data_IF_837582650739
#
_entry.id   IF_837582650739
#
_cell.length_a   1.000
_cell.length_b   1.000
_cell.length_c   1.000
_cell.angle_alpha   90.00
_cell.angle_beta   90.00
_cell.angle_gamma   90.00
#
_symmetry.space_group_name_H-M   'P 1'
#
loop_
_entity.id
_entity.type
_entity.pdbx_description
1 polymer ?
#
# COMPACT_ATOMS: atom_id res chain seq x y z
N UNK A 1 2.60 3.76 -22.80
CA UNK A 1 3.11 5.35 -22.48
C UNK A 1 4.13 6.08 -22.51
N UNK A 2 4.94 6.40 -23.30
CA UNK A 2 6.18 6.28 -23.61
C UNK A 2 6.60 7.84 -23.15
N UNK A 3 5.61 9.06 -23.78
CA UNK A 3 5.90 10.33 -23.37
C UNK A 3 5.41 11.19 -22.34
N UNK A 4 4.58 10.98 -21.20
CA UNK A 4 4.73 11.30 -20.49
C UNK A 4 5.47 11.33 -19.38
N UNK A 5 6.01 10.50 -19.54
CA UNK A 5 7.43 10.00 -17.89
C UNK A 5 8.33 10.26 -18.68
N UNK A 6 8.96 10.43 -20.03
CA UNK A 6 9.82 10.67 -20.74
C UNK A 6 11.14 11.35 -20.01
N UNK A 7 10.76 12.28 -18.69
CA UNK A 7 11.60 12.80 -18.24
C UNK A 7 11.69 12.24 -16.61
N UNK A 8 11.14 11.64 -16.79
CA UNK A 8 11.15 10.87 -15.21
C UNK A 8 12.45 10.33 -14.86
N UNK A 9 12.83 10.37 -13.63
CA UNK A 9 14.28 9.91 -13.20
C UNK A 9 14.01 8.38 -12.82
N UNK A 10 12.94 7.91 -13.02
CA UNK A 10 12.47 6.85 -12.75
C UNK A 10 11.60 6.18 -13.97
N UNK A 11 12.21 6.34 -15.32
CA UNK A 11 11.56 6.29 -16.51
C UNK A 11 12.11 4.43 -16.91
N UNK A 12 13.37 4.15 -16.60
CA UNK A 12 14.03 2.62 -16.65
C UNK A 12 13.58 2.09 -15.63
N UNK A 13 12.67 2.43 -14.50
CA UNK A 13 12.71 1.55 -13.45
C UNK A 13 10.58 1.07 -14.11
N UNK A 14 10.25 2.10 -14.40
CA UNK A 14 8.84 1.95 -15.13
C UNK A 14 8.85 0.81 -16.45
N UNK A 15 9.73 0.91 -17.10
CA UNK A 15 10.37 0.45 -18.02
C UNK A 15 10.11 -1.39 -17.48
N UNK A 16 11.03 -1.52 -17.01
CA UNK A 16 11.26 -2.91 -16.27
C UNK A 16 10.19 -3.22 -15.39
N UNK A 17 9.34 -2.73 -14.96
CA UNK A 17 7.86 -2.88 -13.93
C UNK A 17 6.99 -3.12 -15.09
N UNK A 18 6.86 -2.45 -16.43
CA UNK A 18 6.14 -2.62 -17.25
C UNK A 18 6.32 -4.38 -17.96
N UNK A 19 7.48 -4.93 -18.02
CA UNK A 19 7.89 -6.11 -18.37
C UNK A 19 8.13 -7.25 -17.20
N UNK A 20 7.42 -6.58 -16.39
CA UNK A 20 7.49 -7.78 -14.65
C UNK A 20 8.48 -7.93 -14.09
N UNK A 21 9.52 -7.12 -14.83
CA UNK A 21 11.30 -7.35 -14.01
C UNK A 21 10.86 -7.14 -12.74
N UNK A 22 11.49 -7.98 -11.78
CA UNK A 22 11.64 -7.54 -10.05
C UNK A 22 12.73 -6.99 -9.48
N UNK A 23 12.39 -5.42 -9.38
CA UNK A 23 13.39 -4.22 -9.14
C UNK A 23 14.61 -4.84 -7.82
N UNK A 24 15.76 -4.46 -8.14
CA UNK A 24 16.89 -5.00 -6.90
C UNK A 24 17.07 -3.56 -5.54
N UNK A 25 17.74 -3.70 -4.66
CA UNK A 25 18.34 -3.02 -4.11
C UNK A 25 18.06 -1.21 -4.19
N UNK A 26 19.45 -1.21 -5.43
CA UNK A 26 19.52 -0.18 -5.82
C UNK A 26 18.23 0.94 -6.48
N UNK A 27 17.55 0.13 -7.16
CA UNK A 27 15.98 0.71 -7.94
C UNK A 27 15.32 1.14 -6.44
N UNK A 28 15.40 0.22 -5.34
CA UNK A 28 14.25 0.10 -4.41
C UNK A 28 14.92 1.82 -3.96
N UNK A 29 16.08 2.17 -3.67
CA UNK A 29 16.53 3.40 -3.09
C UNK A 29 16.46 4.28 -3.94
N UNK A 30 16.51 4.53 -5.38
CA UNK A 30 15.92 5.37 -6.09
C UNK A 30 14.85 5.40 -6.10
N UNK A 31 13.88 4.67 -5.77
CA UNK A 31 12.01 4.65 -4.86
C UNK A 31 12.20 5.64 -4.20
N UNK A 32 12.15 5.17 -3.07
CA UNK A 32 12.60 5.95 -1.91
C UNK A 32 12.94 7.31 -2.08
N UNK A 33 13.86 7.47 -2.59
CA UNK A 33 14.16 9.08 -2.87
C UNK A 33 13.68 9.45 -3.37
N UNK A 34 12.94 9.32 -4.36
CA UNK A 34 12.29 10.00 -5.76
C UNK A 34 11.43 10.59 -5.14
N UNK A 35 11.45 12.33 -5.64
CA UNK A 35 9.93 12.76 -5.18
C UNK A 35 8.85 12.56 -6.28
N UNK A 36 8.89 12.11 -7.50
CA UNK A 36 7.86 12.19 -8.44
C UNK A 36 6.45 10.64 -7.76
N UNK A 37 5.96 11.45 -7.30
CA UNK A 37 5.02 10.79 -6.96
C UNK A 37 4.10 10.04 -8.14
N UNK A 38 3.90 10.33 -9.16
CA UNK A 38 2.88 10.30 -10.08
C UNK A 38 3.54 8.66 -10.67
N UNK A 39 5.07 8.87 -10.95
CA UNK A 39 6.06 7.76 -11.52
C UNK A 39 5.70 6.57 -10.74
N UNK A 40 5.46 6.59 -9.06
CA UNK A 40 5.45 5.55 -8.08
C UNK A 40 4.11 5.32 -8.11
N UNK A 41 2.75 6.39 -8.15
CA UNK A 41 1.53 5.69 -8.60
C UNK A 41 1.32 4.56 -9.52
N UNK A 42 1.84 5.27 -11.04
CA UNK A 42 1.56 4.44 -12.38
C UNK A 42 2.27 3.25 -12.03
N UNK A 43 3.71 2.82 -11.71
CA UNK A 43 4.48 1.63 -11.34
C UNK A 43 3.99 0.89 -10.19
N UNK A 44 3.24 1.05 -9.16
CA UNK A 44 2.06 0.28 -8.55
C UNK A 44 0.67 0.35 -8.90
N UNK A 45 0.58 1.14 -9.62
CA UNK A 45 -0.84 0.64 -10.27
C UNK A 45 -0.78 -0.49 -11.04
N UNK A 46 0.58 -0.57 -11.90
CA UNK A 46 0.77 -1.72 -12.88
C UNK A 46 0.73 -3.35 -12.36
N UNK A 47 1.45 -3.12 -11.42
CA UNK A 47 1.58 -4.33 -10.38
C UNK A 47 0.51 -4.77 -9.90
N UNK A 48 -0.91 -4.05 -9.57
CA UNK A 48 -1.79 -4.09 -8.62
C UNK A 48 -2.65 -4.60 -10.11
N UNK A 49 -2.54 -4.00 -11.16
CA UNK A 49 -3.77 -4.50 -12.29
C UNK A 49 -3.61 -5.66 -12.54
N UNK A 50 -2.09 -6.09 -12.72
CA UNK A 50 -1.13 -7.33 -13.30
C UNK A 50 -2.08 -8.27 -12.01
N UNK A 51 -2.05 -8.29 -11.14
CA UNK A 51 -2.34 -9.17 -9.89
C UNK A 51 -3.85 -9.37 -9.71
N UNK A 52 -4.23 -8.75 -9.71
CA UNK A 52 -5.90 -8.45 -9.24
C UNK A 52 -7.18 -7.47 -10.49
N UNK A 53 -6.47 -6.94 -10.96
CA UNK A 53 -7.33 -6.33 -12.62
C UNK A 53 -7.53 -5.11 -11.74
N UNK A 54 -9.39 -4.94 -12.03
CA UNK A 54 -10.00 -3.94 -11.68
C UNK A 54 -10.58 -4.25 -9.88
N UNK A 55 -10.64 -5.64 -9.55
CA UNK A 55 -10.80 -5.60 -8.02
C UNK A 55 -10.56 -5.17 -6.97
N UNK A 56 -11.23 -4.86 -6.01
CA UNK A 56 -10.67 -4.10 -4.81
C UNK A 56 -11.97 -4.64 -4.05
N UNK A 57 -10.74 -5.14 -2.95
CA UNK A 57 -11.18 -5.67 -1.49
C UNK A 57 -11.84 -5.21 -0.61
N UNK A 58 -13.01 -5.51 0.25
CA UNK A 58 -12.88 -4.63 1.42
C UNK A 58 -13.75 -5.76 2.79
N UNK A 59 -13.44 -5.04 3.74
CA UNK A 59 -13.65 -5.72 4.95
C UNK A 59 -14.72 -4.25 6.19
N UNK A 60 -15.85 -4.66 6.50
CA UNK A 60 -16.05 -3.46 7.53
C UNK A 60 -16.32 -3.82 9.06
N UNK A 61 -15.76 -3.23 9.74
CA UNK A 61 -15.68 -3.84 10.95
C UNK A 61 -15.01 -5.18 11.14
N UNK A 62 -14.03 -5.07 10.42
CA UNK A 62 -13.08 -6.38 11.17
C UNK A 62 -13.24 -7.10 12.66
N UNK A 63 -12.84 -7.61 12.97
CA UNK A 63 -13.06 -8.53 14.32
C UNK A 63 -11.17 -8.12 14.99
N UNK A 64 -11.74 -6.93 15.89
CA UNK A 64 -10.54 -6.78 17.42
C UNK A 64 -9.26 -7.89 17.05
N UNK A 65 -9.41 -9.03 16.96
CA UNK A 65 -8.07 -9.75 16.88
C UNK A 65 -8.33 -10.19 15.52
N UNK A 66 -8.60 -10.03 14.56
CA UNK A 66 -7.68 -10.36 13.22
C UNK A 66 -6.44 -10.61 12.84
N UNK A 67 -5.68 -11.02 14.16
CA UNK A 67 -4.18 -11.57 14.23
C UNK A 67 -4.08 -12.68 13.55
N UNK A 68 -4.60 -13.16 12.18
CA UNK A 68 -4.28 -14.33 11.65
C UNK A 68 -2.77 -14.01 11.16
N UNK A 69 -2.29 -15.19 11.47
CA UNK A 69 -0.61 -15.03 11.32
C UNK A 69 -0.10 -14.83 9.80
N UNK A 70 -0.72 -14.51 8.50
CA UNK A 70 -1.00 -14.28 7.57
C UNK A 70 -0.71 -12.71 6.66
N UNK A 71 -0.85 -12.21 8.07
CA UNK A 71 -0.48 -10.63 7.55
C UNK A 71 0.48 -10.40 7.95
N UNK A 72 1.36 -9.76 6.67
CA UNK A 72 2.40 -8.94 7.34
C UNK A 72 2.33 -7.32 7.80
N UNK A 73 3.43 -6.09 8.38
CA UNK A 73 2.95 -5.36 8.85
C UNK A 73 4.26 -4.71 8.81
N UNK A 74 4.34 -3.29 8.13
CA UNK A 74 5.73 -2.66 8.53
C UNK A 74 5.19 -1.23 9.35
N UNK A 75 6.00 -0.40 9.80
CA UNK A 75 6.10 1.08 10.23
C UNK A 75 6.76 1.82 9.20
N UNK A 76 6.47 2.97 9.27
CA UNK A 76 7.29 4.05 8.14
C UNK A 76 6.63 5.21 9.13
N UNK A 77 7.42 5.98 8.66
CA UNK A 77 7.47 7.65 8.91
C UNK A 77 8.58 7.77 10.01
N UNK A 78 8.68 9.33 10.30
CA UNK A 78 10.15 9.38 11.03
C UNK A 78 10.52 8.65 12.53
N UNK A 79 10.04 7.50 12.91
CA UNK A 79 11.14 6.56 14.28
C UNK A 79 11.81 5.33 13.07
N UNK A 80 11.59 5.48 11.74
CA UNK A 80 12.21 3.99 11.13
C UNK A 80 12.95 4.75 10.16
N UNK A 81 14.23 4.89 9.46
CA UNK A 81 14.59 4.94 8.50
C UNK A 81 14.50 4.03 7.11
N UNK A 82 14.76 4.66 6.48
CA UNK A 82 14.49 4.77 4.98
C UNK A 82 15.11 3.22 4.60
N UNK A 83 16.12 2.95 5.15
CA UNK A 83 17.15 1.50 4.86
C UNK A 83 16.36 0.50 5.52
N UNK A 84 16.33 1.20 6.96
CA UNK A 84 15.71 -0.51 7.46
C UNK A 84 13.94 -0.29 7.42
N UNK A 85 13.12 0.58 6.63
CA UNK A 85 12.31 0.22 5.96
C UNK A 85 12.54 -0.83 4.73
N UNK A 86 13.58 -0.67 3.79
CA UNK A 86 14.37 -1.21 2.57
C UNK A 86 14.12 -2.99 3.16
N UNK A 87 15.39 -2.62 4.22
CA UNK A 87 15.41 -3.94 4.84
C UNK A 87 14.54 -5.27 5.17
N UNK A 88 13.26 -4.13 5.66
CA UNK A 88 11.97 -5.56 6.06
C UNK A 88 11.32 -5.29 5.08
N UNK A 89 11.32 -4.72 3.88
CA UNK A 89 10.50 -5.12 2.79
C UNK A 89 11.63 -6.12 1.80
N UNK A 90 12.50 -5.85 1.80
CA UNK A 90 13.55 -7.21 1.25
C UNK A 90 13.38 -8.25 2.06
N UNK A 91 13.32 -8.23 3.51
CA UNK A 91 13.40 -9.65 4.37
C UNK A 91 11.61 -10.72 3.99
N UNK A 92 10.94 -9.46 4.03
CA UNK A 92 9.27 -9.91 3.67
C UNK A 92 9.06 -10.25 2.11
N UNK A 93 9.72 -10.07 1.62
CA UNK A 93 9.66 -10.55 0.09
C UNK A 93 10.32 -11.67 0.06
N UNK A 94 11.44 -12.27 0.08
CA UNK A 94 11.99 -13.20 0.38
C UNK A 94 11.63 -14.13 1.44
N UNK A 95 10.58 -14.38 2.20
CA UNK A 95 9.89 -14.85 2.93
C UNK A 95 9.00 -15.73 2.75
N UNK A 96 8.04 -14.24 2.30
CA UNK A 96 7.31 -14.98 0.72
C UNK A 96 7.16 -15.53 -0.44
N UNK A 97 8.79 -15.29 -0.68
CA UNK A 97 8.53 -16.22 -1.74
C UNK A 97 9.26 -17.54 -1.22
N UNK A 98 10.24 -17.97 -0.60
CA UNK A 98 9.77 -19.24 0.01
C UNK A 98 8.78 -19.92 1.03
N UNK A 99 7.83 -19.38 1.40
CA UNK A 99 6.25 -20.09 2.41
C UNK A 99 5.67 -19.79 1.75
N UNK A 100 5.15 -18.48 0.84
CA UNK A 100 4.23 -18.29 0.49
C UNK A 100 3.13 -17.92 1.19
N UNK A 101 3.08 -17.58 2.53
CA UNK A 101 1.77 -17.89 3.44
C UNK A 101 1.33 -16.40 3.63
N UNK A 102 2.14 -15.39 2.96
CA UNK A 102 1.59 -14.03 3.79
C UNK A 102 0.38 -13.29 2.73
N UNK A 103 -0.70 -13.86 3.04
CA UNK A 103 -2.25 -13.07 1.88
C UNK A 103 -2.18 -11.41 1.85
N UNK A 104 -2.07 -10.57 2.85
CA UNK A 104 -1.77 -9.35 2.65
C UNK A 104 -0.72 -8.65 3.55
N UNK A 105 -0.29 -7.38 3.01
CA UNK A 105 0.85 -6.64 3.86
C UNK A 105 0.08 -5.57 3.84
N UNK A 106 0.27 -4.79 5.24
CA UNK A 106 -0.20 -3.40 5.57
C UNK A 106 1.31 -2.31 6.36
N UNK A 107 1.10 -1.16 4.97
CA UNK A 107 2.24 -0.53 5.76
C UNK A 107 1.29 0.77 6.89
N UNK A 108 2.15 0.94 7.87
CA UNK A 108 1.45 1.35 9.06
C UNK A 108 1.94 2.63 9.24
N UNK A 109 1.47 3.59 9.21
CA UNK A 109 2.18 5.40 9.84
C UNK A 109 2.51 5.24 11.51
N UNK A 110 3.78 5.36 11.70
CA UNK A 110 4.42 6.18 13.00
C UNK A 110 3.51 6.58 13.80
N UNK A 111 2.84 7.42 13.27
CA UNK A 111 2.14 8.53 13.77
C UNK A 111 0.57 8.26 14.95
N UNK A 112 0.91 8.58 16.18
CA UNK A 112 0.12 8.53 16.99
C UNK A 112 -1.27 9.61 17.06
N UNK A 113 -1.72 9.39 15.71
CA UNK A 113 -3.01 10.19 15.81
C UNK A 113 -4.13 9.77 16.88
N UNK A 114 -3.76 8.91 18.11
CA UNK A 114 -4.15 8.36 18.64
C UNK A 114 -4.09 8.81 20.08
N UNK A 115 -2.53 9.52 20.06
CA UNK A 115 -2.58 10.65 21.54
C UNK A 115 -3.65 11.90 21.63
N UNK A 116 -3.45 11.70 23.10
CA UNK A 116 -4.31 13.03 23.41
C UNK A 116 -4.09 14.45 22.85
N UNK A 117 -4.59 14.97 22.58
CA UNK A 117 -4.14 16.34 22.34
C UNK A 117 -3.93 17.51 23.25
N UNK A 118 -2.84 16.94 23.85
CA UNK A 118 -2.25 17.67 24.99
C UNK A 118 -1.25 18.96 24.24
N UNK A 119 -0.97 19.13 23.15
CA UNK A 119 -0.48 19.84 21.93
C UNK A 119 0.92 20.32 22.08
N UNK A 120 1.11 19.53 22.64
CA UNK A 120 3.22 19.54 22.49
C UNK A 120 3.72 18.50 21.39
N UNK A 121 3.28 18.02 20.52
CA UNK A 121 3.94 17.01 19.47
C UNK A 121 3.55 17.31 18.17
N UNK A 122 4.45 18.35 17.50
CA UNK A 122 4.19 18.32 16.52
C UNK A 122 5.10 18.05 15.50
N UNK A 123 5.87 16.93 16.15
CA UNK A 123 6.90 16.03 15.74
C UNK A 123 6.45 14.45 15.82
N UNK A 124 6.42 14.15 14.40
CA UNK A 124 6.15 12.93 14.14
C UNK A 124 4.94 12.45 12.84
N UNK A 125 4.09 13.58 12.42
CA UNK A 125 3.18 13.06 11.01
C UNK A 125 3.42 12.99 10.58
N UNK A 126 3.13 11.70 9.45
CA UNK A 126 3.36 11.20 8.01
C UNK A 126 2.33 12.81 7.51
N UNK A 127 2.83 12.93 5.88
CA UNK A 127 2.14 13.59 5.03
C UNK A 127 1.26 12.34 4.58
N UNK A 128 0.47 13.36 3.72
CA UNK A 128 -0.27 12.34 2.83
C UNK A 128 0.40 11.33 1.49
N UNK A 129 1.25 12.44 1.23
CA UNK A 129 2.64 12.17 0.55
C UNK A 129 2.93 11.01 0.63
N UNK A 130 3.61 10.81 2.12
CA UNK A 130 4.14 10.13 2.59
C UNK A 130 3.64 8.82 2.81
N UNK A 131 2.15 8.96 3.00
CA UNK A 131 1.42 7.60 3.28
C UNK A 131 1.57 7.59 1.76
N UNK A 132 1.09 8.32 0.70
CA UNK A 132 0.61 7.28 -0.73
C UNK A 132 2.01 6.70 -1.17
N UNK A 133 3.10 7.27 -0.57
CA UNK A 133 4.41 6.81 -1.37
C UNK A 133 5.03 5.23 -0.97
N UNK A 134 4.59 5.53 0.93
CA UNK A 134 4.86 3.61 1.33
C UNK A 134 3.60 3.22 0.72
N UNK A 135 2.72 3.13 0.17
CA UNK A 135 1.95 1.85 -0.19
C UNK A 135 2.35 1.73 -1.31
N UNK A 136 2.61 2.82 -2.42
CA UNK A 136 3.13 2.27 -3.91
C UNK A 136 4.49 1.48 -3.76
N UNK A 137 5.44 2.26 -2.95
CA UNK A 137 6.91 1.04 -2.99
C UNK A 137 6.33 0.05 -2.04
N UNK A 138 6.23 -0.03 -1.35
CA UNK A 138 5.44 -1.40 -0.87
C UNK A 138 4.88 -2.61 -1.59
N UNK A 139 3.79 -2.05 -2.74
CA UNK A 139 3.16 -3.02 -3.74
C UNK A 139 4.31 -3.16 -5.09
N UNK A 140 5.10 -2.29 -5.09
CA UNK A 140 6.31 -2.13 -6.08
C UNK A 140 7.30 -3.42 -6.01
N UNK A 141 7.44 -3.34 -4.50
CA UNK A 141 8.79 -3.73 -4.10
C UNK A 141 8.23 -5.55 -3.66
N UNK A 142 6.89 -5.61 -3.02
CA UNK A 142 6.49 -6.91 -2.60
C UNK A 142 5.54 -7.37 -3.42
N UNK A 143 6.42 -7.55 -5.01
CA UNK A 143 5.80 -7.89 -6.05
C UNK A 143 4.26 -9.65 -5.62
N UNK A 144 5.34 -9.95 -5.43
CA UNK A 144 4.85 -11.78 -4.68
C UNK A 144 3.82 -11.58 -3.67
N UNK A 145 3.43 -10.44 -2.90
CA UNK A 145 2.14 -10.10 -2.33
C UNK A 145 0.92 -10.23 -2.94
N UNK A 146 -0.21 -10.31 -2.94
CA UNK A 146 -1.59 -10.16 -3.77
C UNK A 146 -2.21 -9.09 -3.34
N UNK A 147 -1.99 -8.44 -1.60
CA UNK A 147 -2.87 -8.06 -1.32
C UNK A 147 -2.12 -6.78 -0.62
N UNK A 148 -2.36 -5.28 -1.08
CA UNK A 148 -1.63 -4.50 -0.24
C UNK A 148 -2.80 -3.40 0.63
N UNK A 149 -3.23 -3.58 2.09
CA UNK A 149 -3.82 -3.36 2.59
C UNK A 149 -4.00 -1.79 2.88
N UNK A 150 -5.07 -1.12 3.51
CA UNK A 150 -5.31 0.53 3.85
C UNK A 150 -6.05 0.38 4.86
N UNK A 151 -6.44 0.92 5.97
CA UNK A 151 -7.37 1.49 6.40
C UNK A 151 -7.41 2.88 7.22
N UNK A 152 -9.20 3.14 6.22
CA UNK A 152 -9.98 4.35 6.40
C UNK A 152 -9.89 4.93 8.00
N UNK A 153 -9.84 4.18 9.03
CA UNK A 153 -9.74 4.74 10.48
C UNK A 153 -8.79 5.35 10.66
N UNK A 154 -7.65 5.01 10.05
CA UNK A 154 -5.94 5.48 9.89
C UNK A 154 -5.62 6.50 9.14
N UNK A 155 -6.14 6.70 7.75
CA UNK A 155 -5.95 7.59 6.81
C UNK A 155 -6.87 8.43 6.34
N UNK A 156 -8.45 8.35 6.71
CA UNK A 156 -9.44 8.90 6.71
C UNK A 156 -9.89 8.09 5.19
N UNK A 157 -11.37 8.84 4.80
CA UNK A 157 -12.01 8.54 3.27
C UNK A 157 -11.10 8.39 2.57
N UNK A 158 -10.95 9.77 2.14
CA UNK A 158 -10.22 10.83 1.34
C UNK A 158 -9.12 10.39 0.86
N UNK A 159 -7.63 9.90 1.66
CA UNK A 159 -6.71 9.61 1.08
C UNK A 159 -6.96 7.74 1.10
N UNK A 160 -7.47 7.13 1.46
CA UNK A 160 -8.05 5.87 1.39
C UNK A 160 -8.50 5.77 0.02
N UNK A 161 -9.20 6.87 -0.35
CA UNK A 161 -9.52 6.39 -1.76
C UNK A 161 -8.62 6.76 -2.74
N UNK A 162 -7.53 7.74 -2.83
CA UNK A 162 -6.59 8.36 -3.37
C UNK A 162 -5.78 6.77 -3.62
N UNK A 163 -5.19 6.06 -2.25
CA UNK A 163 -4.24 4.98 -2.19
C UNK A 163 -4.37 4.28 -3.36
N UNK A 164 -5.94 3.77 -3.67
CA UNK A 164 -6.23 3.13 -4.62
C UNK A 164 -5.59 3.28 -6.03
N UNK A 165 -5.27 4.05 -6.14
CA UNK A 165 -4.62 4.22 -7.46
C UNK A 165 -2.42 4.49 -6.90
N UNK A 166 -2.17 4.12 -6.19
CA UNK A 166 -1.14 3.90 -5.46
C UNK A 166 -0.85 2.31 -5.25
N UNK A 167 -1.52 1.55 -5.78
CA UNK A 167 -1.26 0.19 -5.20
C UNK A 167 -1.89 -0.98 -4.17
N UNK A 168 -2.88 -0.16 -3.37
CA UNK A 168 -3.35 -0.56 -3.00
C UNK A 168 -5.06 -1.16 -3.12
N UNK A 169 -5.12 -2.61 -2.93
CA UNK A 169 -6.30 -3.05 -3.52
C UNK A 169 -6.95 -3.48 -2.23
N UNK A 170 -6.76 -3.39 -1.02
CA UNK A 170 -7.78 -4.34 0.10
C UNK A 170 -8.07 -2.97 0.93
N UNK A 171 -9.16 -3.27 1.66
CA UNK A 171 -9.76 -1.75 2.60
C UNK A 171 -10.46 -2.31 3.53
N UNK A 172 -10.22 -1.73 4.64
CA UNK A 172 -10.69 -2.33 6.05
C UNK A 172 -10.76 -1.06 7.37
N UNK A 173 -11.94 -1.21 7.54
CA UNK A 173 -12.39 -0.50 9.08
C UNK A 173 -13.64 -0.22 8.90
N UNK A 174 -13.99 0.67 10.13
CA UNK A 174 -15.46 0.73 10.63
C UNK A 174 -16.13 2.47 10.86
N UNK A 175 -16.69 2.56 11.60
CA UNK A 175 -17.75 3.44 11.20
C UNK A 175 -18.49 3.99 9.68
N UNK A 176 -17.96 3.11 8.92
CA UNK A 176 -18.87 3.89 7.73
C UNK A 176 -20.01 2.49 6.98
N UNK A 177 -20.99 3.53 6.07
CA UNK A 177 -21.78 2.53 5.94
C UNK A 177 -20.95 1.41 4.50
N UNK A 178 -21.80 0.07 4.45
CA UNK A 178 -21.11 -0.72 3.29
C UNK A 178 -21.59 0.34 1.79
N UNK A 179 -22.85 0.85 1.64
CA UNK A 179 -23.06 2.11 0.45
C UNK A 179 -21.92 2.74 -0.02
N UNK A 180 -21.24 3.37 1.08
CA UNK A 180 -20.01 4.41 1.33
C UNK A 180 -18.93 3.79 0.74
N UNK A 181 -18.67 2.94 1.16
CA UNK A 181 -17.43 1.81 0.87
C UNK A 181 -17.44 1.53 -0.33
N UNK A 182 -18.42 0.73 -1.12
CA UNK A 182 -18.95 0.39 -1.90
C UNK A 182 -18.50 2.16 -3.56
N UNK A 183 -19.52 3.07 -3.09
CA UNK A 183 -18.88 3.68 -3.87
C UNK A 183 -17.88 4.70 -3.84
N UNK A 184 -17.07 4.82 -2.98
CA UNK A 184 -15.60 5.64 -2.85
C UNK A 184 -15.22 4.19 -3.46
N UNK A 185 -14.76 3.18 -3.29
CA UNK A 185 -14.36 2.18 -4.76
C UNK A 185 -14.57 2.50 -6.10
N UNK A 186 -15.97 2.34 -6.15
CA UNK A 186 -16.52 2.56 -7.31
C UNK A 186 -15.80 3.51 -8.38
N UNK A 187 -16.24 5.08 -7.78
CA UNK A 187 -15.34 6.40 -8.01
C UNK A 187 -13.81 6.23 -7.95
N UNK A 188 -13.46 5.59 -7.57
CA UNK A 188 -11.83 5.09 -8.29
C UNK A 188 -11.77 4.36 -9.32
N UNK A 189 -12.94 3.78 -10.16
CA UNK A 189 -12.69 3.21 -11.27
C UNK A 189 -12.62 1.23 -11.15
N UNK A 190 -12.87 1.00 -9.57
CA UNK A 190 -12.52 -0.04 -9.41
C UNK A 190 -14.16 -1.10 -8.90
N UNK A 191 -13.71 -2.00 -8.87
CA UNK A 191 -14.96 -2.85 -8.49
C UNK A 191 -14.68 -3.51 -7.01
N UNK A 192 -16.05 -3.06 -6.56
CA UNK A 192 -15.27 -3.36 -4.81
C UNK A 192 -16.08 -5.14 -5.00
N UNK A 193 -15.31 -5.86 -4.04
CA UNK A 193 -15.71 -7.04 -3.49
C UNK A 193 -15.44 -7.48 -2.17
N UNK A 194 -16.46 -7.73 -1.89
CA UNK A 194 -17.08 -7.77 0.03
C UNK A 194 -15.71 -8.95 0.20
N UNK A 195 -14.99 -9.21 1.48
CA UNK A 195 -14.22 -10.42 2.27
C UNK A 195 -15.27 -10.88 3.48
N UNK A 196 -15.69 -11.62 3.65
CA UNK A 196 -16.12 -12.62 4.11
C UNK A 196 -15.16 -13.06 5.29
N UNK A 197 -15.60 -12.90 6.54
CA UNK A 197 -14.91 -12.63 7.82
C UNK A 197 -14.08 -14.15 7.76
N UNK A 198 -13.72 -14.65 7.29
CA UNK A 198 -12.88 -16.26 7.41
C UNK A 198 -11.76 -16.47 5.81
N UNK A 199 -10.90 -15.50 5.66
CA UNK A 199 -9.96 -15.50 5.21
C UNK A 199 -9.95 -17.57 3.95
N UNK A 200 -10.82 -17.22 2.72
CA UNK A 200 -10.87 -18.49 1.81
C UNK A 200 -11.18 -17.79 0.51
N UNK A 201 -10.68 -17.63 -0.09
CA UNK A 201 -10.39 -17.45 -1.67
C UNK A 201 -10.72 -19.27 -2.00
N UNK A 202 -12.29 -19.29 -2.56
CA UNK A 202 -12.11 -20.17 -3.37
C UNK A 202 -11.84 -19.79 -4.94
#
# INVERSE_FOLDING_TARGET
MPSLFAKSKLFDLIDKVEKGERLDHDAAVRLMNSQDILALGIMANIMRERKNGHQTFYRINPPFNDTNAHHATMIYGNLVSREEQLDHLFRLRALQDQTGEFVSFSPLSSDPKDQPLDGTTGIGTTTGIEDLKAMAISRILLDNFDHIKASWNLLGLKLTQVSLAFGVNDLTGSGVTKKAVIQMIQKAGRVAVERDGLGGSQ
#
